data_IF_072920752806
#
_entry.id   IF_072920752806
#
_cell.length_a   1.000
_cell.length_b   1.000
_cell.length_c   1.000
_cell.angle_alpha   90.00
_cell.angle_beta   90.00
_cell.angle_gamma   90.00
#
_symmetry.space_group_name_H-M   'P 1'
#
loop_
_entity.id
_entity.type
_entity.pdbx_description
1 polymer ?
#
# COMPACT_ATOMS: atom_id res chain seq x y z
N UNK A 1 7.39 8.04 6.64
CA UNK A 1 6.21 8.38 6.33
C UNK A 1 5.71 7.24 5.23
N UNK A 2 4.86 5.87 6.18
CA UNK A 2 4.19 5.48 4.84
C UNK A 2 3.18 6.20 3.76
N UNK A 3 3.59 5.89 2.78
CA UNK A 3 2.46 7.19 1.63
C UNK A 3 1.61 5.89 1.61
N UNK A 4 0.73 6.20 2.26
CA UNK A 4 -0.91 4.60 2.21
C UNK A 4 -1.44 5.35 1.19
N UNK A 5 -1.85 4.84 -0.02
CA UNK A 5 -2.94 5.59 -1.29
C UNK A 5 -4.24 5.87 -0.98
N UNK A 6 -4.21 6.60 0.50
CA UNK A 6 -5.45 6.62 0.90
C UNK A 6 -5.75 8.74 0.86
N UNK A 7 -6.81 9.00 0.90
CA UNK A 7 -7.46 10.19 1.13
C UNK A 7 -8.31 9.99 2.31
N UNK A 8 -8.32 10.80 3.25
CA UNK A 8 -9.10 10.98 4.67
C UNK A 8 -10.10 11.89 4.13
N UNK A 9 -11.43 11.43 4.44
CA UNK A 9 -12.69 12.25 3.66
C UNK A 9 -13.91 12.23 5.39
N UNK A 10 -14.23 13.10 6.04
CA UNK A 10 -14.98 12.58 7.33
C UNK A 10 -14.11 11.45 8.72
N UNK A 11 -13.18 11.90 8.55
CA UNK A 11 -12.74 10.49 9.63
C UNK A 11 -12.95 8.88 9.22
N UNK A 12 -12.98 9.06 7.41
CA UNK A 12 -13.19 7.63 6.67
C UNK A 12 -11.78 7.64 5.93
N UNK A 13 -11.29 6.33 5.04
CA UNK A 13 -10.05 6.37 4.63
C UNK A 13 -10.63 6.25 3.07
N UNK A 14 -10.49 6.77 2.15
CA UNK A 14 -10.45 6.32 0.49
C UNK A 14 -9.69 6.36 -0.26
N UNK A 15 -9.55 4.36 -0.49
CA UNK A 15 -8.21 4.71 -1.75
C UNK A 15 -8.46 5.58 -3.06
N UNK A 16 -7.32 6.25 -3.31
CA UNK A 16 -7.03 6.24 -4.46
C UNK A 16 -5.78 5.55 -5.45
N UNK A 17 -5.84 6.03 -6.49
CA UNK A 17 -5.03 4.85 -7.76
C UNK A 17 -3.52 5.95 -7.19
N UNK A 18 -3.04 4.74 -7.37
CA UNK A 18 -1.63 4.69 -6.95
C UNK A 18 -0.59 5.74 -7.57
N UNK A 19 -1.27 5.69 -8.81
CA UNK A 19 -0.55 6.43 -10.30
C UNK A 19 -0.63 7.60 -9.29
N UNK A 20 -1.15 8.35 -8.67
CA UNK A 20 -1.17 9.35 -8.28
C UNK A 20 -0.56 9.82 -6.73
N UNK A 21 0.06 9.15 -6.67
CA UNK A 21 0.90 9.20 -5.16
C UNK A 21 1.97 10.53 -5.75
N UNK A 22 1.49 11.62 -4.28
CA UNK A 22 2.71 12.54 -4.84
C UNK A 22 2.08 14.13 -4.77
N UNK A 23 0.96 13.45 -6.15
CA UNK A 23 -0.02 14.50 -6.62
C UNK A 23 -1.13 14.81 -5.87
N UNK A 24 -1.52 15.96 -6.18
CA UNK A 24 -2.58 17.21 -5.53
C UNK A 24 -4.01 16.69 -6.26
N UNK A 25 -4.72 15.82 -5.34
CA UNK A 25 -6.09 15.34 -6.19
C UNK A 25 -7.34 16.77 -5.89
N UNK A 26 -8.35 16.71 -6.22
CA UNK A 26 -9.53 17.55 -5.85
C UNK A 26 -10.47 16.54 -5.42
N UNK A 27 -10.84 16.57 -3.97
CA UNK A 27 -12.56 15.88 -3.95
C UNK A 27 -13.46 16.63 -4.11
N UNK A 28 -14.63 15.77 -4.72
CA UNK A 28 -15.81 16.56 -4.30
C UNK A 28 -16.57 15.30 -3.81
N UNK A 29 -17.38 16.41 -2.78
CA UNK A 29 -18.55 15.37 -2.30
C UNK A 29 -19.57 15.87 -2.99
N UNK A 30 -20.75 15.09 -3.13
CA UNK A 30 -21.92 15.34 -3.89
C UNK A 30 -22.97 14.28 -3.21
N UNK A 31 -23.56 14.21 -2.20
CA UNK A 31 -25.07 13.86 -1.59
C UNK A 31 -24.33 12.50 -1.04
N UNK A 32 -24.44 11.77 -1.43
CA UNK A 32 -23.78 10.09 -0.76
C UNK A 32 -22.78 9.94 -1.61
N UNK A 33 -21.87 10.25 -2.95
CA UNK A 33 -20.98 10.15 -3.38
C UNK A 33 -19.46 11.31 -3.42
N UNK A 34 -18.16 10.26 -3.49
CA UNK A 34 -17.22 10.83 -3.23
C UNK A 34 -16.42 10.99 -4.54
N UNK A 35 -15.88 12.08 -5.12
CA UNK A 35 -15.25 11.76 -6.58
C UNK A 35 -14.25 12.21 -6.35
N UNK A 36 -12.77 11.59 -6.70
CA UNK A 36 -11.11 12.27 -6.81
C UNK A 36 -11.28 13.00 -8.03
N UNK A 37 -10.68 13.65 -8.12
CA UNK A 37 -10.71 14.53 -9.65
C UNK A 37 -8.91 14.76 -9.50
N UNK A 38 -8.03 14.99 -10.71
CA UNK A 38 -7.03 14.57 -10.58
C UNK A 38 -6.87 15.88 -12.53
N UNK A 39 -6.75 16.62 -12.23
CA UNK A 39 -6.34 17.91 -13.69
C UNK A 39 -7.81 18.33 -14.24
N UNK A 40 -8.78 18.14 -13.46
CA UNK A 40 -10.15 17.78 -13.84
C UNK A 40 -10.58 16.84 -14.20
N UNK A 41 -9.97 15.73 -14.54
CA UNK A 41 -10.55 14.38 -14.85
C UNK A 41 -10.61 13.60 -13.73
N UNK A 42 -11.99 12.99 -13.54
CA UNK A 42 -12.64 11.72 -12.63
C UNK A 42 -11.92 10.54 -12.52
N UNK A 43 -11.02 10.55 -11.49
CA UNK A 43 -10.23 9.49 -11.39
C UNK A 43 -10.44 8.26 -10.13
N UNK A 44 -11.32 8.56 -9.21
CA UNK A 44 -11.82 7.45 -8.49
C UNK A 44 -13.62 7.99 -8.06
N UNK A 45 -14.38 7.21 -8.06
CA UNK A 45 -15.46 7.40 -7.18
C UNK A 45 -15.89 6.26 -6.30
N UNK A 46 -16.24 6.87 -4.98
CA UNK A 46 -16.50 5.90 -4.01
C UNK A 46 -18.20 6.49 -3.65
N UNK A 47 -18.77 5.40 -2.91
CA UNK A 47 -20.07 5.87 -1.98
C UNK A 47 -19.51 6.51 -0.85
N UNK A 48 -20.08 7.43 -0.17
CA UNK A 48 -19.61 8.20 1.13
C UNK A 48 -20.03 7.21 2.12
N UNK A 49 -19.43 7.08 3.05
CA UNK A 49 -20.14 6.01 4.14
C UNK A 49 -20.49 6.37 5.37
N UNK A 50 -21.46 6.00 5.83
CA UNK A 50 -21.71 6.66 6.91
C UNK A 50 -21.44 5.81 8.22
N UNK A 51 -20.51 6.02 9.02
CA UNK A 51 -20.05 5.72 9.96
C UNK A 51 -18.26 6.51 10.40
N UNK A 52 -18.05 5.88 11.49
CA UNK A 52 -16.55 6.36 12.13
C UNK A 52 -15.59 5.15 11.64
N UNK A 53 -14.42 5.69 10.92
CA UNK A 53 -13.37 4.65 10.82
C UNK A 53 -13.60 3.63 9.73
N UNK A 54 -14.06 3.58 8.06
CA UNK A 54 -14.71 2.65 7.97
C UNK A 54 -13.22 3.30 6.72
N UNK A 55 -13.23 1.95 6.33
CA UNK A 55 -11.96 1.95 4.81
C UNK A 55 -12.60 1.89 3.94
N UNK A 56 -12.56 2.56 2.68
CA UNK A 56 -13.39 2.00 1.51
C UNK A 56 -11.95 1.98 0.47
N UNK A 57 -11.57 0.75 -0.07
CA UNK A 57 -10.33 0.34 -0.86
C UNK A 57 -11.25 -0.58 -1.74
N UNK A 58 -10.59 0.36 -3.10
CA UNK A 58 -11.17 -0.57 -4.39
C UNK A 58 -10.18 -1.28 -5.04
N UNK A 59 -9.69 -2.62 -5.33
CA UNK A 59 -9.00 -3.18 -5.68
C UNK A 59 -8.18 -2.65 -7.30
N UNK A 60 -9.40 -1.78 -8.13
CA UNK A 60 -8.89 -1.19 -9.04
C UNK A 60 -7.73 -0.40 -9.00
N UNK A 61 -7.61 0.37 -7.48
CA UNK A 61 -6.86 1.22 -7.17
C UNK A 61 -5.18 0.92 -7.20
N UNK A 62 -5.08 -0.68 -6.79
CA UNK A 62 -4.14 -1.08 -6.53
C UNK A 62 -3.69 -2.28 -8.10
N UNK A 63 -4.33 -2.59 -9.05
CA UNK A 63 -4.00 -3.13 -10.34
C UNK A 63 -2.91 -2.24 -10.33
N UNK A 64 -1.49 -3.40 -10.40
CA UNK A 64 -0.54 -2.97 -11.23
C UNK A 64 0.32 -2.89 -10.18
N UNK A 65 0.20 -2.37 -9.03
CA UNK A 65 1.10 -2.78 -7.76
C UNK A 65 0.63 -3.35 -6.77
N UNK A 66 -0.07 -4.20 -6.46
CA UNK A 66 -0.59 -5.71 -5.79
C UNK A 66 0.44 -6.39 -6.44
N UNK A 67 1.73 -6.57 -5.06
CA UNK A 67 2.57 -8.25 -5.63
C UNK A 67 1.41 -8.76 -5.78
N UNK A 68 1.79 -9.56 -6.81
CA UNK A 68 1.30 -10.88 -7.14
C UNK A 68 1.87 -12.05 -6.23
N UNK A 69 1.03 -12.39 -5.07
CA UNK A 69 1.39 -13.46 -4.34
C UNK A 69 2.12 -14.61 -5.17
N UNK A 70 3.18 -14.56 -5.83
CA UNK A 70 4.01 -15.31 -6.54
C UNK A 70 4.00 -16.60 -5.07
N UNK A 71 3.02 -17.67 -5.15
CA UNK A 71 3.42 -18.80 -4.85
C UNK A 71 4.61 -19.28 -5.14
N UNK A 72 5.50 -18.60 -5.06
CA UNK A 72 6.96 -19.16 -4.92
C UNK A 72 7.25 -20.25 -3.86
N UNK A 73 7.32 -21.57 -4.13
CA UNK A 73 7.47 -22.86 -3.75
C UNK A 73 8.90 -22.03 -2.57
N UNK A 74 8.94 -21.97 -1.71
CA UNK A 74 10.16 -21.67 -0.36
C UNK A 74 11.21 -22.45 -0.94
N UNK A 75 12.47 -21.67 -1.83
CA UNK A 75 13.72 -22.58 -2.09
C UNK A 75 13.72 -22.73 -0.50
N UNK A 76 14.33 -24.78 -0.31
CA UNK A 76 14.72 -25.14 0.74
C UNK A 76 16.38 -24.36 1.08
N UNK A 77 15.75 -23.96 1.79
CA UNK A 77 16.88 -22.80 2.66
C UNK A 77 18.26 -23.62 2.82
N UNK A 78 19.55 -23.62 2.04
CA UNK A 78 20.52 -24.31 2.21
C UNK A 78 21.13 -23.73 3.56
N UNK A 79 21.28 -25.14 4.03
CA UNK A 79 22.30 -25.17 5.23
C UNK A 79 23.65 -24.09 4.72
N UNK A 80 24.14 -23.02 5.63
CA UNK A 80 24.91 -21.95 5.46
C UNK A 80 25.85 -22.01 4.68
N UNK A 81 26.19 -21.35 3.57
CA UNK A 81 27.29 -21.56 2.52
C UNK A 81 28.42 -21.51 3.37
N UNK A 82 28.21 -20.69 4.42
CA UNK A 82 29.54 -20.72 4.73
C UNK A 82 29.56 -21.06 6.68
N UNK A 83 30.13 -22.14 7.06
CA UNK A 83 30.36 -22.80 8.29
C UNK A 83 29.97 -21.06 9.31
N UNK A 84 29.41 -21.10 10.36
CA UNK A 84 29.36 -20.07 11.30
C UNK A 84 31.06 -19.60 11.91
N UNK A 85 31.34 -20.92 12.18
CA UNK A 85 33.26 -20.61 12.76
C UNK A 85 33.85 -19.66 11.99
N UNK A 86 33.51 -19.59 10.22
CA UNK A 86 34.58 -19.01 9.72
C UNK A 86 33.99 -17.51 10.05
N UNK A 87 32.44 -17.12 10.33
CA UNK A 87 31.68 -15.66 11.05
C UNK A 87 32.50 -15.08 11.96
N UNK A 88 33.11 -16.06 13.21
CA UNK A 88 33.23 -16.44 14.61
C UNK A 88 34.54 -15.92 14.69
N UNK A 89 35.75 -16.60 13.60
CA UNK A 89 36.79 -16.31 13.09
C UNK A 89 37.23 -14.88 12.99
N UNK A 90 35.85 -14.02 12.33
CA UNK A 90 36.34 -12.82 11.89
C UNK A 90 35.74 -11.35 12.48
N UNK A 91 34.73 -12.09 13.14
CA UNK A 91 33.55 -11.41 14.39
C UNK A 91 34.66 -11.00 15.48
N UNK A 92 35.35 -12.04 15.56
CA UNK A 92 36.06 -12.05 17.09
C UNK A 92 35.40 -12.50 18.38
N UNK A 93 34.10 -13.19 17.85
CA UNK A 93 33.31 -13.95 18.76
C UNK A 93 33.75 -15.00 19.50
N UNK A 94 34.34 -14.56 20.75
CA UNK A 94 34.48 -15.58 22.25
C UNK A 94 33.90 -14.83 22.87
N UNK A 95 33.10 -15.46 23.24
CA UNK A 95 31.66 -15.76 24.41
C UNK A 95 32.12 -17.02 25.45
#
# INVERSE_FOLDING_TARGET
MTSDCSVEVDGNAYSAPWTLIGERVTVIVAGADLRVQHAGQDVARHALRSGRHGRVADPAHFAGIGRRKAICPMPEVPTLLRPLSEYDAVAGGAW
#
